data_IF_844455278331
#
_entry.id   IF_844455278331
#
_cell.length_a   1.000
_cell.length_b   1.000
_cell.length_c   1.000
_cell.angle_alpha   90.00
_cell.angle_beta   90.00
_cell.angle_gamma   90.00
#
_symmetry.space_group_name_H-M   'P 1'
#
loop_
_entity.id
_entity.type
_entity.pdbx_description
1 polymer ?
#
# COMPACT_ATOMS: atom_id res chain seq x y z
N UNK A 1 10.28 2.69 6.84
CA UNK A 1 9.64 2.38 8.32
C UNK A 1 8.08 1.76 8.23
N UNK A 2 7.09 2.18 7.93
CA UNK A 2 5.97 0.59 7.16
C UNK A 2 6.47 -0.49 6.26
N UNK A 3 7.57 -0.74 5.98
CA UNK A 3 8.33 -1.68 5.10
C UNK A 3 8.58 -2.98 5.83
N UNK A 4 9.37 -1.83 7.05
CA UNK A 4 9.98 -2.80 8.36
C UNK A 4 9.21 -3.57 9.11
N UNK A 5 7.86 -2.79 9.53
CA UNK A 5 6.63 -3.38 10.27
C UNK A 5 6.07 -4.34 9.20
N UNK A 6 5.57 -4.58 8.17
CA UNK A 6 5.21 -5.46 6.94
C UNK A 6 5.94 -5.23 5.14
N UNK A 7 6.93 -6.41 5.92
CA UNK A 7 7.72 -6.38 4.48
C UNK A 7 6.88 -7.37 3.30
N UNK A 8 5.62 -7.83 3.55
CA UNK A 8 5.07 -7.98 2.17
C UNK A 8 3.73 -7.52 2.13
N UNK A 9 3.48 -7.54 0.64
CA UNK A 9 2.38 -7.01 -0.22
C UNK A 9 0.98 -6.97 1.21
N UNK A 10 0.45 -6.51 1.23
CA UNK A 10 -0.65 -6.76 2.21
C UNK A 10 -1.87 -7.17 1.08
N UNK A 11 -2.05 -6.71 -0.14
CA UNK A 11 -3.15 -7.16 -0.93
C UNK A 11 -2.98 -8.52 -1.24
N UNK A 12 -1.52 -8.67 -1.33
CA UNK A 12 -1.57 -10.58 -1.80
C UNK A 12 -1.58 -10.97 -0.53
N UNK A 13 -1.35 -10.42 0.44
CA UNK A 13 -1.37 -11.73 1.54
C UNK A 13 -2.92 -11.90 2.09
N UNK A 14 -3.68 -11.00 1.61
CA UNK A 14 -5.54 -11.37 1.80
C UNK A 14 -5.85 -12.76 0.43
N UNK A 15 -5.06 -12.75 -0.45
CA UNK A 15 -5.05 -13.81 -1.44
C UNK A 15 -3.89 -15.09 -1.50
N UNK A 16 -3.46 -15.40 0.10
CA UNK A 16 -2.54 -16.01 0.38
C UNK A 16 -1.11 -16.35 -0.37
N UNK A 17 -0.57 -15.09 -0.44
CA UNK A 17 0.35 -14.66 -1.20
C UNK A 17 1.22 -13.89 -0.72
N UNK A 18 2.97 -14.83 -1.05
CA UNK A 18 3.70 -14.17 0.24
C UNK A 18 4.49 -13.61 -0.74
N UNK A 19 4.15 -12.10 -0.99
CA UNK A 19 4.83 -11.00 -2.48
C UNK A 19 5.38 -10.24 -1.48
N UNK A 20 7.00 -10.36 -1.53
CA UNK A 20 7.29 -8.64 -0.80
C UNK A 20 7.19 -7.46 -1.22
N UNK A 21 6.84 -6.69 -0.80
CA UNK A 21 5.93 -5.31 -0.78
C UNK A 21 7.31 -4.60 -1.58
N UNK A 22 7.36 -3.87 -2.07
CA UNK A 22 8.46 -2.48 -2.68
C UNK A 22 7.92 -0.88 -2.45
N UNK A 23 6.94 -0.92 -2.16
CA UNK A 23 6.59 0.61 -2.18
C UNK A 23 5.75 0.68 -0.98
N UNK A 24 5.32 1.83 -0.59
CA UNK A 24 4.26 2.41 0.40
C UNK A 24 3.27 3.12 0.01
N UNK A 25 2.00 2.96 -0.09
CA UNK A 25 0.87 3.34 -0.73
C UNK A 25 -0.10 3.99 0.54
N UNK A 26 -0.41 5.25 0.55
CA UNK A 26 -1.57 6.09 1.51
C UNK A 26 -2.82 5.32 1.27
N UNK A 27 -3.48 4.81 1.44
CA UNK A 27 -4.56 4.18 1.85
C UNK A 27 -5.47 5.33 1.35
N UNK A 28 -5.86 6.62 2.47
CA UNK A 28 -6.24 7.85 2.17
C UNK A 28 -5.16 8.73 1.60
N UNK A 29 -5.52 9.34 0.24
CA UNK A 29 -4.33 10.20 0.02
C UNK A 29 -4.04 11.95 0.59
N UNK A 30 -2.93 12.17 0.81
CA UNK A 30 -2.78 13.34 1.58
C UNK A 30 -3.59 14.67 1.25
N UNK A 31 -3.83 14.76 -0.19
CA UNK A 31 -4.85 15.81 -0.82
C UNK A 31 -6.34 15.71 -0.12
N UNK A 32 -6.51 14.28 0.26
CA UNK A 32 -7.90 14.18 0.78
C UNK A 32 -8.03 13.64 2.22
N UNK A 33 -7.01 14.85 3.24
CA UNK A 33 -7.08 14.80 4.57
C UNK A 33 -6.16 13.59 5.15
N UNK A 34 -5.82 12.55 3.83
CA UNK A 34 -5.35 11.84 4.56
C UNK A 34 -4.00 12.00 5.50
N UNK A 35 -4.06 10.75 6.57
CA UNK A 35 -2.70 11.13 7.29
C UNK A 35 -1.02 11.02 7.05
N UNK A 36 -0.64 11.32 6.61
CA UNK A 36 0.95 11.18 5.63
C UNK A 36 2.20 9.99 7.26
N UNK A 37 2.11 9.96 8.02
CA UNK A 37 2.35 9.49 8.94
C UNK A 37 1.82 8.18 9.75
N UNK A 38 1.03 8.40 9.42
CA UNK A 38 0.45 7.52 10.41
C UNK A 38 0.21 5.77 9.95
N UNK A 39 0.83 5.28 10.57
CA UNK A 39 1.01 4.16 10.21
C UNK A 39 -0.16 3.16 9.64
N UNK A 40 -1.73 3.61 9.73
CA UNK A 40 -2.21 3.03 9.97
C UNK A 40 -3.23 3.11 8.39
N UNK A 41 -2.93 4.64 8.16
CA UNK A 41 -3.08 5.02 6.92
C UNK A 41 -2.02 4.67 5.53
N UNK A 42 -1.11 3.95 6.06
CA UNK A 42 -0.05 3.56 4.82
C UNK A 42 -0.38 1.84 4.57
N UNK A 43 0.25 1.41 3.83
CA UNK A 43 -0.23 0.14 2.80
C UNK A 43 1.13 -0.50 2.56
N UNK A 44 1.49 -1.64 2.84
CA UNK A 44 2.67 -1.92 1.87
C UNK A 44 2.74 -2.86 0.81
N UNK A 45 3.08 -2.53 -0.14
CA UNK A 45 1.97 -3.32 -1.51
C UNK A 45 3.48 -3.37 -2.46
N UNK A 46 3.29 -4.15 -3.57
CA UNK A 46 3.90 -5.01 -4.47
C UNK A 46 3.81 -3.79 -5.63
N UNK A 47 5.02 -4.14 -6.41
CA UNK A 47 4.37 -2.90 -7.81
C UNK A 47 2.93 -3.34 -8.83
N UNK A 48 3.11 -4.76 -8.83
CA UNK A 48 1.50 -5.06 -9.67
C UNK A 48 0.15 -4.52 -8.68
N UNK A 49 0.66 -4.78 -7.26
CA UNK A 49 -0.82 -4.04 -6.78
C UNK A 49 -1.18 -2.44 -6.81
N UNK A 50 0.28 -1.83 -6.67
CA UNK A 50 0.53 -0.31 -6.80
C UNK A 50 -0.18 0.09 -7.53
N UNK A 51 0.16 -0.43 -9.07
CA UNK A 51 -0.24 -0.02 -10.30
C UNK A 51 -1.58 -0.30 -10.45
N UNK A 52 -2.37 -1.59 -10.24
CA UNK A 52 -3.58 -1.85 -10.02
C UNK A 52 -4.08 -0.71 -9.39
N UNK A 53 -3.84 -0.23 -7.90
CA UNK A 53 -4.71 0.66 -7.06
C UNK A 53 -4.29 2.11 -8.31
N UNK A 54 -3.25 2.11 -8.57
CA UNK A 54 -3.17 4.05 -9.47
C UNK A 54 -3.96 3.87 -10.48
N UNK A 55 -4.03 2.60 -11.33
CA UNK A 55 -4.93 3.03 -12.35
C UNK A 55 -6.17 3.27 -11.99
N UNK A 56 -7.01 2.64 -10.94
CA UNK A 56 -8.64 2.75 -10.27
C UNK A 56 -8.43 4.29 -9.55
N UNK A 57 -7.60 5.17 -9.45
CA UNK A 57 -7.53 6.34 -8.86
C UNK A 57 -7.54 7.28 -10.22
N UNK A 58 -7.69 6.92 -11.18
CA UNK A 58 -6.55 8.19 -12.09
C UNK A 58 -8.33 7.98 -12.72
N UNK A 59 -9.58 7.25 -11.90
CA UNK A 59 -10.69 7.34 -13.02
C UNK A 59 -11.61 9.10 -12.87
#
# INVERSE_FOLDING_TARGET
>A
VKLEQQPLCEECLKHDRHTPAQMVHHIVPINRGGAPLDLQNLQSLCNSCHNRKSARERR
#
